data_IF_910739993398
#
_entry.id   IF_910739993398
#
_cell.length_a   1.000
_cell.length_b   1.000
_cell.length_c   1.000
_cell.angle_alpha   90.00
_cell.angle_beta   90.00
_cell.angle_gamma   90.00
#
_symmetry.space_group_name_H-M   'P 1'
#
loop_
_entity.id
_entity.type
_entity.pdbx_description
1 polymer ?
#
# COMPACT_ATOMS: atom_id res chain seq x y z
N UNK A 1 4.29 -1.57 -13.11
CA UNK A 1 4.49 -0.32 -12.18
C UNK A 1 4.51 0.68 -12.77
N UNK A 2 3.49 1.47 -12.96
CA UNK A 2 3.45 2.76 -12.81
C UNK A 2 4.57 4.16 -12.45
N UNK A 3 5.56 4.35 -12.58
CA UNK A 3 6.25 5.56 -11.63
C UNK A 3 5.90 6.90 -12.34
N UNK A 4 5.94 7.77 -11.16
CA UNK A 4 6.31 9.35 -11.62
C UNK A 4 7.18 9.44 -12.69
N UNK A 5 6.98 10.34 -13.68
CA UNK A 5 7.89 11.25 -14.60
C UNK A 5 7.02 12.32 -15.27
N UNK A 6 7.79 12.47 -16.04
CA UNK A 6 7.40 14.27 -17.07
C UNK A 6 5.82 13.73 -17.92
N UNK A 7 5.62 12.05 -18.18
CA UNK A 7 4.73 12.02 -18.91
C UNK A 7 3.43 11.71 -17.99
N UNK A 8 3.52 10.78 -17.00
CA UNK A 8 2.90 10.26 -15.88
C UNK A 8 2.87 11.42 -15.28
N UNK A 9 1.83 11.90 -14.31
CA UNK A 9 1.68 12.62 -13.31
C UNK A 9 1.76 11.72 -11.64
N UNK A 10 2.52 12.51 -10.69
CA UNK A 10 2.24 11.70 -9.18
C UNK A 10 1.23 10.88 -8.99
N UNK A 11 0.20 11.55 -9.12
CA UNK A 11 -1.49 11.05 -9.06
C UNK A 11 -1.75 9.64 -9.90
N UNK A 12 -1.37 9.51 -10.69
CA UNK A 12 -1.60 8.47 -11.48
C UNK A 12 -0.46 7.57 -11.75
N UNK A 13 0.36 7.59 -10.54
CA UNK A 13 1.39 6.78 -10.54
C UNK A 13 1.67 5.53 -8.99
N UNK A 14 2.10 4.11 -8.88
CA UNK A 14 1.90 3.70 -7.80
C UNK A 14 2.26 3.72 -6.96
N UNK A 15 3.09 5.28 -7.05
CA UNK A 15 3.41 6.15 -5.65
C UNK A 15 2.39 6.78 -5.06
N UNK A 16 1.61 7.54 -5.46
CA UNK A 16 0.20 7.54 -4.97
C UNK A 16 -0.53 6.81 -4.08
N UNK A 17 -0.31 5.72 -4.24
CA UNK A 17 -1.02 4.94 -2.88
C UNK A 17 -0.51 4.46 -1.52
N UNK A 18 1.08 4.84 -1.19
CA UNK A 18 1.71 4.92 -0.48
C UNK A 18 0.96 4.94 0.75
N UNK A 19 0.94 6.89 0.56
CA UNK A 19 0.25 7.36 2.13
C UNK A 19 -1.01 6.83 2.36
N UNK A 20 -2.12 6.69 1.39
CA UNK A 20 -3.17 6.16 1.79
C UNK A 20 -3.03 4.28 2.05
N UNK A 21 -2.42 3.97 1.86
CA UNK A 21 -1.97 2.56 2.61
C UNK A 21 -1.53 2.47 3.65
N UNK A 22 -0.58 3.36 3.70
CA UNK A 22 0.06 3.47 5.21
C UNK A 22 -0.32 4.05 6.12
N UNK A 23 -1.64 4.67 5.72
CA UNK A 23 -2.48 5.77 6.75
C UNK A 23 -3.34 4.54 6.98
N UNK A 24 -4.03 3.44 6.41
CA UNK A 24 -5.14 2.54 6.55
C UNK A 24 -4.28 1.68 7.51
N UNK A 25 -3.22 1.12 7.24
CA UNK A 25 -2.79 0.53 8.16
C UNK A 25 -1.81 1.10 9.26
N UNK A 26 -1.40 2.07 9.40
CA UNK A 26 -1.10 2.79 10.97
C UNK A 26 -2.24 3.22 11.96
N UNK A 27 -3.94 2.42 11.22
CA UNK A 27 -5.10 2.66 12.07
C UNK A 27 -5.62 1.46 12.26
N UNK A 28 -5.24 0.31 11.35
CA UNK A 28 -5.55 -1.45 12.34
C UNK A 28 -4.48 -2.33 10.96
N UNK A 29 -4.43 -3.07 11.53
CA UNK A 29 -3.68 -4.25 11.06
C UNK A 29 -4.79 -4.54 9.91
N UNK A 30 -4.71 -5.09 8.75
CA UNK A 30 -5.77 -5.24 7.92
C UNK A 30 -5.64 -6.17 6.57
N UNK A 31 -6.28 -6.97 6.24
CA UNK A 31 -5.85 -8.00 4.91
C UNK A 31 -5.99 -7.09 3.78
N UNK A 32 -4.91 -7.74 2.72
CA UNK A 32 -4.88 -7.19 1.30
C UNK A 32 -6.26 -7.03 0.84
N UNK A 33 -7.07 -7.72 1.11
CA UNK A 33 -8.23 -7.60 0.62
C UNK A 33 -9.09 -6.44 0.40
N UNK A 34 -9.58 -6.63 2.31
CA UNK A 34 -9.80 -4.95 2.79
C UNK A 34 -9.10 -3.44 2.43
N UNK A 35 -7.48 -3.82 2.56
CA UNK A 35 -6.90 -2.66 2.31
C UNK A 35 -7.30 -2.09 0.91
N UNK A 36 -7.40 -3.26 -0.51
CA UNK A 36 -7.60 -3.02 -1.70
C UNK A 36 -8.99 -2.06 -1.79
N UNK A 37 -10.14 -2.71 -1.27
CA UNK A 37 -11.88 -2.24 -1.12
C UNK A 37 -11.55 -0.69 -0.30
N UNK A 38 -10.78 -0.68 0.64
CA UNK A 38 -10.45 1.07 1.13
C UNK A 38 -10.09 1.76 0.00
N UNK A 39 -8.59 1.49 -0.51
CA UNK A 39 -7.67 2.04 -1.68
C UNK A 39 -8.46 2.21 -2.99
N UNK A 40 -9.73 1.52 -3.14
CA UNK A 40 -10.28 1.06 -4.97
C UNK A 40 -10.97 3.08 -4.88
N UNK A 41 -10.56 3.95 -4.30
CA UNK A 41 -11.54 5.27 -4.69
C UNK A 41 -10.79 5.73 -5.58
N UNK A 42 -9.83 5.21 -5.79
CA UNK A 42 -8.61 6.12 -6.88
C UNK A 42 -8.66 5.63 -8.66
N UNK A 43 -9.33 4.78 -8.42
CA UNK A 43 -9.49 3.57 -9.58
C UNK A 43 -8.37 2.89 -10.17
N UNK A 44 -7.51 2.17 -9.43
CA UNK A 44 -6.28 1.99 -9.66
C UNK A 44 -6.58 0.49 -9.82
N UNK A 45 -6.33 0.13 -10.71
CA UNK A 45 -5.99 -1.54 -11.21
C UNK A 45 -5.67 -2.39 -10.40
N UNK A 46 -6.18 -3.38 -9.90
CA UNK A 46 -4.91 -4.37 -8.77
C UNK A 46 -3.93 -4.50 -9.27
N UNK A 47 -3.24 -4.37 -10.45
CA UNK A 47 -2.15 -4.89 -10.66
C UNK A 47 -1.01 -3.72 -9.84
N UNK A 48 -1.65 -2.58 -10.25
CA UNK A 48 -0.65 -1.08 -9.41
C UNK A 48 -1.12 -1.66 -8.41
N UNK A 49 -1.85 -1.76 -7.60
CA UNK A 49 -2.02 -1.91 -6.27
C UNK A 49 -1.07 -2.86 -5.22
N UNK A 50 -1.15 -4.18 -5.95
CA UNK A 50 0.04 -5.38 -5.44
C UNK A 50 1.49 -4.56 -5.94
N UNK A 51 1.97 -3.72 -6.91
CA UNK A 51 2.99 -3.66 -7.24
C UNK A 51 3.70 -2.28 -5.84
N UNK A 52 2.56 -1.62 -5.03
CA UNK A 52 2.66 -0.60 -4.41
C UNK A 52 2.74 -1.46 -3.17
N UNK A 53 2.00 -2.49 -2.72
CA UNK A 53 2.40 -3.49 -1.57
C UNK A 53 3.86 -3.97 -1.49
N UNK A 54 4.27 -4.41 -2.77
CA UNK A 54 5.70 -5.57 -2.74
C UNK A 54 6.56 -3.97 -3.17
N UNK A 55 6.49 -2.74 -3.42
CA UNK A 55 7.54 -1.44 -3.08
C UNK A 55 7.60 -1.18 -1.27
N UNK A 56 6.37 -1.55 -0.78
CA UNK A 56 5.91 -0.69 0.45
C UNK A 56 6.73 -2.24 1.28
N UNK A 57 6.46 -3.56 1.25
CA UNK A 57 7.11 -4.39 1.92
C UNK A 57 8.73 -4.37 1.66
N UNK A 58 9.52 -4.32 0.17
CA UNK A 58 10.25 -4.14 -0.09
C UNK A 58 11.47 -3.26 0.37
N UNK A 59 10.78 -1.83 0.86
CA UNK A 59 11.20 -0.68 1.54
C UNK A 59 11.23 -0.67 2.93
N UNK A 60 10.57 -2.05 3.75
CA UNK A 60 10.25 -2.12 5.40
C UNK A 60 9.48 -1.22 5.66
N UNK A 61 8.09 -1.01 5.16
CA UNK A 61 7.07 -0.33 5.81
C UNK A 61 6.09 -0.91 6.57
N UNK A 62 6.13 -2.48 5.63
CA UNK A 62 4.94 -3.05 5.99
C UNK A 62 5.50 -4.47 6.34
N UNK A 63 4.72 -5.05 7.04
CA UNK A 63 4.91 -6.59 7.44
C UNK A 63 3.65 -7.47 6.76
N UNK A 64 4.13 -8.81 6.93
CA UNK A 64 3.09 -9.66 6.19
C UNK A 64 3.10 -10.13 7.86
N UNK A 65 2.06 -10.48 8.46
CA UNK A 65 1.93 -11.76 9.57
C UNK A 65 1.24 -12.84 8.93
N UNK A 66 1.75 -13.65 9.29
CA UNK A 66 1.35 -14.87 8.11
C UNK A 66 0.24 -15.72 8.56
N UNK A 67 0.08 -15.40 10.10
CA UNK A 67 -0.91 -16.17 11.13
C UNK A 67 -2.11 -15.75 10.58
N UNK A 68 -2.39 -14.58 10.40
CA UNK A 68 -3.54 -13.67 10.15
C UNK A 68 -3.83 -13.50 8.74
N UNK A 69 -2.90 -13.59 8.00
CA UNK A 69 -2.32 -13.25 6.29
C UNK A 69 -3.21 -11.59 6.58
N UNK A 70 -2.66 -10.73 6.78
CA UNK A 70 -2.75 -9.68 7.30
C UNK A 70 -1.62 -8.59 6.80
N UNK A 71 -1.61 -7.73 6.85
CA UNK A 71 -0.19 -6.52 6.78
C UNK A 71 -0.42 -5.92 7.68
N UNK A 72 0.55 -5.45 8.41
CA UNK A 72 1.02 -4.49 9.52
C UNK A 72 1.47 -3.79 9.20
N UNK A 73 1.61 -2.28 9.34
CA UNK A 73 2.58 -1.16 9.66
C UNK A 73 3.75 -1.28 10.66
N UNK A 74 5.23 -0.96 9.77
CA UNK A 74 6.47 -1.30 10.67
C UNK A 74 6.32 -0.37 11.87
N UNK A 75 6.18 0.79 11.59
CA UNK A 75 6.43 1.63 12.53
C UNK A 75 6.16 1.90 13.38
N UNK A 76 4.57 1.08 13.66
CA UNK A 76 3.84 0.90 14.49
C UNK A 76 4.17 0.58 16.11
N UNK A 77 5.43 -0.75 15.39
CA UNK A 77 6.36 -0.89 16.54
C UNK A 77 7.45 -0.28 17.26
N UNK A 78 7.88 0.99 16.90
CA UNK A 78 8.47 1.62 17.19
C UNK A 78 8.04 2.72 17.98
N UNK A 79 6.77 3.00 18.63
CA UNK A 79 6.63 3.38 19.48
C UNK A 79 6.33 2.62 20.75
#
# INVERSE_FOLDING_TARGET
MRLPNKVTSYTNSVISLFPDILEALAQQDMSPKELFELTRYREKDMADFLSALDCLFALGKIGLIEEGRVLRYVDRDSM
#
